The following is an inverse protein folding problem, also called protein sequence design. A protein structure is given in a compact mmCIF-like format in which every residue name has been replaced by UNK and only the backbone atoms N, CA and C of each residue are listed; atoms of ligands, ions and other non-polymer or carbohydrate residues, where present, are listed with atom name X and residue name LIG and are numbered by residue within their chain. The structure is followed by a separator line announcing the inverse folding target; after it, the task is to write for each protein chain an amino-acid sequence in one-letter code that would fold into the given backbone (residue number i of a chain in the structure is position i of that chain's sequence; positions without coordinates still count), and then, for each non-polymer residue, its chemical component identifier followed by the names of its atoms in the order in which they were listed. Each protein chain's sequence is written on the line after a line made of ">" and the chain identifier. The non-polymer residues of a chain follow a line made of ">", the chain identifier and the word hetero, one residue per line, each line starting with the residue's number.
data_IF_267002624188
#
_entry.id   IF_267002624188
#
_cell.length_a   1.000
_cell.length_b   1.000
_cell.length_c   1.000
_cell.angle_alpha   90.00
_cell.angle_beta   90.00
_cell.angle_gamma   90.00
#
_symmetry.space_group_name_H-M   'P 1'
#
loop_
_entity.id
_entity.type
_entity.pdbx_description
1 polymer ?
#
# COMPACT_ATOMS: atom_id res chain seq x y z
N UNK A 1 18.46 9.08 -3.91
CA UNK A 1 18.41 7.43 -4.20
C UNK A 1 17.38 7.54 -5.16
N UNK A 2 17.40 6.41 -6.22
CA UNK A 2 16.90 6.25 -7.23
C UNK A 2 16.03 5.40 -6.81
N UNK A 3 14.43 5.87 -6.69
CA UNK A 3 13.01 5.61 -6.03
C UNK A 3 12.84 4.38 -7.36
N UNK A 4 12.92 4.22 -8.57
CA UNK A 4 12.74 2.97 -8.87
C UNK A 4 13.31 3.02 -10.26
N UNK A 5 13.95 2.37 -11.22
CA UNK A 5 14.34 2.26 -11.76
C UNK A 5 14.69 1.30 -12.76
N UNK A 6 14.30 1.36 -13.96
CA UNK A 6 14.65 -0.06 -15.38
C UNK A 6 15.97 -0.43 -15.01
N UNK A 7 16.57 -1.35 -15.29
CA UNK A 7 17.65 -2.03 -15.42
C UNK A 7 18.12 -1.19 -17.02
N UNK A 8 19.55 -0.74 -16.68
CA UNK A 8 20.27 -0.13 -17.41
C UNK A 8 20.47 -1.68 -18.41
N UNK A 9 20.63 -1.53 -20.05
CA UNK A 9 21.02 -2.66 -21.02
C UNK A 9 21.88 -3.70 -20.20
N UNK A 10 23.04 -3.07 -20.05
CA UNK A 10 24.29 -3.54 -19.04
C UNK A 10 23.89 -4.60 -18.13
N UNK A 11 23.30 -3.52 -17.21
CA UNK A 11 23.20 -4.33 -15.61
C UNK A 11 22.39 -5.61 -16.16
N UNK A 12 21.14 -5.43 -16.77
CA UNK A 12 20.05 -6.09 -17.58
C UNK A 12 20.92 -7.87 -17.96
N UNK A 13 22.25 -7.20 -19.22
CA UNK A 13 22.79 -8.09 -19.76
C UNK A 13 23.96 -9.11 -18.62
N UNK A 14 24.46 -8.42 -17.52
CA UNK A 14 25.41 -8.78 -16.59
C UNK A 14 23.91 -9.66 -15.84
N UNK A 15 23.48 -8.83 -15.20
CA UNK A 15 21.92 -10.11 -14.95
C UNK A 15 21.62 -11.29 -15.24
N UNK A 16 21.48 -10.99 -16.66
CA UNK A 16 21.19 -12.47 -17.54
C UNK A 16 22.37 -13.45 -17.50
N UNK A 17 23.45 -13.27 -17.71
CA UNK A 17 25.29 -13.72 -17.83
C UNK A 17 25.42 -14.77 -16.16
N UNK A 18 25.02 -13.55 -15.21
CA UNK A 18 24.83 -14.43 -13.78
C UNK A 18 23.91 -15.43 -13.55
N UNK A 19 22.99 -15.31 -14.22
CA UNK A 19 21.79 -15.89 -13.76
C UNK A 19 22.26 -17.47 -14.51
N UNK A 20 22.85 -17.42 -15.63
CA UNK A 20 23.70 -18.49 -16.24
C UNK A 20 22.31 -19.14 -17.66
N UNK A 21 21.38 -17.85 -17.87
CA UNK A 21 20.57 -18.09 -19.30
C UNK A 21 19.76 -19.18 -19.34
N UNK A 22 19.46 -19.83 -17.94
CA UNK A 22 18.27 -20.82 -17.92
C UNK A 22 16.82 -20.16 -18.04
N UNK A 23 15.93 -20.93 -18.68
CA UNK A 23 14.91 -19.86 -18.84
C UNK A 23 14.44 -20.49 -17.37
N UNK A 24 14.13 -19.10 -16.21
CA UNK A 24 13.15 -18.83 -15.18
C UNK A 24 11.97 -19.49 -15.10
N UNK A 25 11.20 -19.28 -14.09
CA UNK A 25 9.62 -18.44 -13.96
C UNK A 25 9.76 -17.85 -15.01
N UNK A 26 8.09 -17.92 -15.23
CA UNK A 26 6.97 -16.67 -15.83
C UNK A 26 5.79 -16.59 -15.46
N UNK A 27 5.25 -15.35 -14.70
CA UNK A 27 4.74 -15.40 -14.32
C UNK A 27 4.01 -14.10 -14.98
N UNK A 28 2.41 -14.79 -15.01
CA UNK A 28 1.33 -13.42 -16.14
C UNK A 28 1.28 -12.47 -15.43
N UNK A 29 0.84 -11.20 -16.07
CA UNK A 29 0.27 -10.14 -15.06
C UNK A 29 -1.42 -9.99 -15.29
N UNK A 30 -1.85 -9.87 -14.76
CA UNK A 30 -3.42 -9.67 -14.68
C UNK A 30 -3.98 -8.47 -15.46
N UNK A 31 -4.72 -8.77 -16.58
CA UNK A 31 -5.18 -7.95 -17.47
C UNK A 31 -6.30 -6.96 -17.00
N UNK A 32 -6.06 -5.89 -15.93
CA UNK A 32 -6.66 -4.78 -15.77
C UNK A 32 -7.08 -3.98 -16.92
N UNK A 33 -8.60 -3.40 -17.20
CA UNK A 33 -8.72 -2.15 -17.84
C UNK A 33 -9.00 -0.95 -17.02
N UNK A 34 -7.55 -0.26 -16.64
CA UNK A 34 -7.27 0.28 -16.02
C UNK A 34 -6.50 1.46 -16.40
N UNK A 35 -6.68 3.12 -16.66
CA UNK A 35 -5.35 4.03 -16.99
C UNK A 35 -3.93 3.85 -16.43
N UNK A 36 -3.01 3.89 -16.61
CA UNK A 36 -1.32 3.60 -16.06
C UNK A 36 -1.70 1.92 -15.45
N UNK A 37 -2.25 0.98 -15.95
CA UNK A 37 -2.09 -0.52 -15.90
C UNK A 37 -1.53 -0.77 -17.24
N UNK A 38 -0.70 -1.83 -17.11
CA UNK A 38 -0.22 -2.48 -18.19
C UNK A 38 -0.38 -4.39 -18.42
N UNK A 39 -0.58 -4.99 -18.79
CA UNK A 39 -0.63 -6.60 -18.90
C UNK A 39 0.80 -6.81 -19.45
N UNK A 40 0.97 -8.42 -19.38
CA UNK A 40 1.75 -9.07 -19.71
C UNK A 40 2.14 -10.36 -19.29
N UNK A 41 3.87 -10.53 -19.14
CA UNK A 41 4.35 -11.94 -18.26
C UNK A 41 5.91 -10.94 -18.12
N UNK A 42 6.26 -11.07 -16.61
CA UNK A 42 7.02 -11.11 -15.81
C UNK A 42 7.85 -12.15 -16.02
N UNK A 43 9.10 -12.29 -15.53
CA UNK A 43 10.40 -13.29 -16.10
C UNK A 43 11.25 -12.95 -15.82
N UNK A 44 13.25 -13.52 -16.02
CA UNK A 44 13.79 -13.38 -15.47
C UNK A 44 14.49 -12.44 -16.83
N UNK A 45 13.85 -12.21 -18.16
CA UNK A 45 14.09 -12.00 -19.48
C UNK A 45 13.62 -10.32 -19.03
N UNK A 46 12.41 -10.29 -19.14
CA UNK A 46 11.14 -9.60 -18.87
C UNK A 46 10.80 -9.07 -17.11
N UNK A 47 11.26 -7.75 -16.91
CA UNK A 47 11.15 -7.52 -15.15
C UNK A 47 10.08 -6.63 -15.41
N UNK A 48 9.48 -6.57 -14.11
CA UNK A 48 7.80 -5.93 -13.86
C UNK A 48 8.34 -4.41 -13.87
N UNK A 49 6.78 -3.59 -14.56
CA UNK A 49 7.31 -2.88 -15.00
C UNK A 49 5.74 -1.73 -14.05
N UNK A 50 6.43 -0.57 -14.21
CA UNK A 50 5.41 0.39 -12.92
C UNK A 50 4.13 0.31 -12.91
N UNK A 51 3.70 0.12 -14.37
CA UNK A 51 1.93 0.12 -14.95
C UNK A 51 1.80 -1.65 -14.53
N UNK A 52 2.65 -2.71 -15.01
CA UNK A 52 2.73 -3.98 -14.10
C UNK A 52 1.95 -4.41 -12.79
N UNK A 53 3.30 -3.62 -11.93
CA UNK A 53 2.95 -3.35 -10.50
C UNK A 53 1.50 -2.69 -10.12
N UNK A 54 1.33 -1.65 -10.84
CA UNK A 54 -0.21 -1.20 -10.84
C UNK A 54 -1.57 -2.26 -11.19
N UNK A 55 -1.34 -2.60 -12.05
CA UNK A 55 -2.03 -3.77 -12.42
C UNK A 55 -2.29 -5.25 -11.82
N UNK A 56 -1.03 -5.37 -10.78
CA UNK A 56 -1.27 -6.60 -9.40
C UNK A 56 -1.50 -5.81 -8.89
N UNK A 57 -1.46 -4.82 -8.20
CA UNK A 57 -2.33 -3.74 -6.72
C UNK A 57 -3.56 -3.68 -7.14
N UNK A 58 -4.15 -3.67 -8.38
CA UNK A 58 -5.58 -3.30 -8.19
C UNK A 58 -6.24 -4.78 -8.64
N UNK A 59 -5.66 -5.52 -8.66
CA UNK A 59 -6.13 -7.46 -9.15
C UNK A 59 -6.32 -7.80 -7.73
N UNK A 60 -5.16 -7.64 -7.08
CA UNK A 60 -5.66 -8.16 -5.63
C UNK A 60 -6.72 -7.74 -4.69
N UNK A 61 -7.04 -6.23 -4.67
CA UNK A 61 -7.59 -5.63 -4.28
C UNK A 61 -9.30 -5.95 -4.79
N UNK A 62 -9.41 -5.94 -6.26
CA UNK A 62 -11.03 -6.52 -6.60
C UNK A 62 -11.06 -8.11 -6.58
N UNK A 63 -9.99 -9.29 -6.57
CA UNK A 63 -9.84 -10.32 -6.28
C UNK A 63 -10.37 -10.56 -4.58
N UNK A 64 -10.24 -9.95 -3.71
CA UNK A 64 -10.27 -9.61 -2.14
C UNK A 64 -11.76 -9.78 -2.30
N UNK A 65 -12.09 -8.49 -2.98
CA UNK A 65 -13.24 -7.87 -2.66
C UNK A 65 -14.57 -8.85 -3.09
N UNK A 66 -14.27 -9.48 -4.27
CA UNK A 66 -15.00 -10.92 -4.76
C UNK A 66 -15.38 -11.81 -3.94
N UNK A 67 -13.90 -12.26 -3.42
CA UNK A 67 -13.97 -13.42 -1.95
C UNK A 67 -14.84 -13.08 -1.07
N UNK A 68 -14.94 -11.85 -0.59
CA UNK A 68 -15.69 -11.23 0.13
C UNK A 68 -17.23 -11.46 -0.10
N UNK A 69 -17.82 -10.73 -1.20
CA UNK A 69 -18.84 -11.31 -1.63
C UNK A 69 -19.06 -12.46 -1.93
N UNK A 70 -18.45 -13.66 -2.46
CA UNK A 70 -18.70 -15.16 -2.00
C UNK A 70 -18.93 -15.45 -0.99
N UNK A 71 -18.30 -15.02 0.42
CA UNK A 71 -18.30 -14.97 1.77
C UNK A 71 -19.51 -14.69 2.17
N UNK A 72 -19.87 -13.55 2.04
CA UNK A 72 -21.05 -13.07 2.14
C UNK A 72 -22.29 -13.74 1.90
N UNK A 73 -22.34 -14.72 0.47
CA UNK A 73 -23.61 -15.30 0.34
C UNK A 73 -23.59 -16.30 1.51
N UNK A 74 -22.52 -16.84 2.20
CA UNK A 74 -22.65 -17.72 2.95
C UNK A 74 -23.19 -17.19 4.40
N UNK A 75 -23.61 -15.72 4.53
CA UNK A 75 -23.34 -15.35 6.16
C UNK A 75 -22.01 -14.88 6.73
N UNK A 76 -20.97 -15.11 6.00
CA UNK A 76 -19.51 -14.67 6.54
C UNK A 76 -19.13 -13.56 6.11
N UNK A 77 -19.14 -12.41 6.98
CA UNK A 77 -18.41 -11.10 6.78
C UNK A 77 -16.98 -10.78 7.90
N UNK A 78 -16.23 -10.42 6.74
CA UNK A 78 -15.02 -9.35 7.28
C UNK A 78 -15.37 -9.03 9.47
N UNK A 79 -14.35 -8.52 9.39
CA UNK A 79 -13.91 -7.77 11.33
C UNK A 79 -13.66 -6.61 10.85
N UNK A 80 -13.48 -6.13 9.62
CA UNK A 80 -12.90 -4.50 9.20
C UNK A 80 -13.63 -4.66 7.87
N UNK A 81 -14.00 -3.35 8.06
CA UNK A 81 -14.63 -2.67 6.47
C UNK A 81 -13.49 -2.13 5.52
N UNK A 82 -12.49 -2.71 6.31
CA UNK A 82 -11.25 -2.71 5.29
C UNK A 82 -10.17 -4.00 4.98
N UNK A 83 -9.54 -3.96 3.99
CA UNK A 83 -8.41 -4.98 3.48
C UNK A 83 -7.51 -4.33 3.62
N UNK A 84 -5.99 -4.69 3.97
CA UNK A 84 -4.79 -4.38 4.03
C UNK A 84 -4.11 -5.02 2.95
N UNK A 85 -2.88 -4.31 2.53
CA UNK A 85 -2.15 -4.68 1.26
C UNK A 85 -0.60 -3.99 1.79
N UNK A 86 0.52 -4.88 2.15
CA UNK A 86 1.38 -5.25 2.18
C UNK A 86 2.73 -5.28 1.02
N UNK A 87 3.66 -4.39 0.85
CA UNK A 87 4.99 -5.18 0.08
C UNK A 87 6.09 -5.58 0.80
N UNK A 88 6.22 -6.89 -0.06
CA UNK A 88 7.16 -7.42 0.62
C UNK A 88 8.72 -7.52 -0.62
N UNK A 89 9.44 -7.87 0.05
CA UNK A 89 10.73 -7.97 -1.16
C UNK A 89 11.27 -9.52 -0.40
N UNK A 90 11.92 -10.22 -1.60
CA UNK A 90 12.59 -11.77 -1.66
C UNK A 90 13.71 -11.77 -2.37
N UNK A 91 14.17 -12.71 -2.02
CA UNK A 91 15.30 -13.25 -3.12
C UNK A 91 14.80 -14.14 -3.96
N UNK A 92 14.71 -14.27 -5.06
CA UNK A 92 14.50 -15.13 -6.22
C UNK A 92 15.60 -15.85 -6.80
N UNK A 93 15.63 -16.85 -5.75
CA UNK A 93 16.70 -18.04 -6.17
C UNK A 93 17.60 -18.78 -5.50
N UNK A 94 17.33 -18.51 -4.48
CA UNK A 94 18.06 -19.41 -3.25
C UNK A 94 18.71 -18.31 -1.81
N UNK A 95 19.83 -19.46 -1.28
CA UNK A 95 20.38 -18.32 0.05
C UNK A 95 21.06 -16.63 -0.10
N UNK A 96 21.65 -16.50 -1.33
CA UNK A 96 22.24 -15.36 -1.82
C UNK A 96 21.45 -15.01 -2.93
N UNK A 97 21.86 -13.42 -3.10
CA UNK A 97 21.44 -12.61 -4.43
C UNK A 97 21.97 -13.49 -5.54
N UNK A 98 21.28 -13.95 -6.30
CA UNK A 98 21.50 -14.33 -8.04
C UNK A 98 21.94 -13.16 -8.75
N UNK A 99 21.35 -12.10 -8.61
CA UNK A 99 21.25 -10.94 -9.51
C UNK A 99 21.76 -9.58 -9.10
N UNK A 100 22.32 -9.26 -7.77
CA UNK A 100 23.07 -8.65 -7.13
C UNK A 100 24.31 -8.60 -6.19
N UNK A 101 25.56 -8.24 -6.28
CA UNK A 101 26.52 -8.46 -5.52
C UNK A 101 26.98 -7.93 -4.29
N UNK A 102 25.40 -7.02 -3.81
CA UNK A 102 25.47 -6.90 -2.42
C UNK A 102 24.43 -7.10 -1.63
N UNK A 103 23.84 -7.96 -2.16
CA UNK A 103 23.23 -9.23 -1.45
C UNK A 103 21.80 -8.69 -1.04
N UNK A 104 21.05 -7.28 -1.97
CA UNK A 104 19.87 -6.72 -2.17
C UNK A 104 18.93 -8.17 -2.32
N UNK A 105 17.31 -7.58 -2.01
CA UNK A 105 16.27 -8.76 -2.60
C UNK A 105 16.10 -8.42 -4.01
N UNK A 106 16.34 -9.36 -4.88
CA UNK A 106 16.15 -9.26 -6.40
C UNK A 106 14.33 -9.46 -6.85
N UNK A 107 13.81 -9.03 -5.75
CA UNK A 107 12.46 -10.00 -6.08
C UNK A 107 11.11 -9.20 -5.45
N UNK A 108 10.39 -8.85 -5.62
CA UNK A 108 8.94 -8.22 -4.89
C UNK A 108 7.72 -9.06 -5.02
N UNK A 109 6.47 -9.05 -4.20
CA UNK A 109 5.59 -9.82 -3.95
C UNK A 109 4.66 -8.67 -3.10
N UNK A 110 2.98 -8.86 -3.45
CA UNK A 110 2.58 -8.30 -2.55
C UNK A 110 1.36 -9.06 -1.50
N UNK A 111 0.99 -9.09 -0.38
CA UNK A 111 0.15 -9.68 0.48
C UNK A 111 -0.88 -8.93 0.61
N UNK A 112 -2.00 -9.31 0.29
CA UNK A 112 -3.43 -8.36 1.14
C UNK A 112 -3.98 -9.41 1.35
N UNK A 113 -4.92 -8.75 2.52
CA UNK A 113 -5.56 -9.48 3.43
C UNK A 113 -6.95 -9.01 4.29
N UNK A 114 -7.86 -9.78 4.38
CA UNK A 114 -8.99 -9.23 5.46
C UNK A 114 -8.87 -9.93 6.60
N UNK A 115 -9.45 -9.79 7.75
CA UNK A 115 -9.32 -10.45 8.78
C UNK A 115 -10.98 -10.58 9.30
N UNK A 116 -10.96 -11.92 9.83
CA UNK A 116 -11.95 -12.94 9.88
C UNK A 116 -12.11 -13.03 11.29
N UNK A 117 -13.30 -13.41 11.71
CA UNK A 117 -13.46 -14.08 13.27
C UNK A 117 -12.90 -15.58 12.80
N UNK A 118 -12.01 -15.72 14.16
CA UNK A 118 -11.40 -17.10 14.12
C UNK A 118 -12.23 -18.27 13.84
N UNK A 119 -12.14 -19.75 12.83
CA UNK A 119 -12.88 -20.22 12.78
C UNK A 119 -13.98 -20.24 11.44
N UNK A 120 -13.67 -18.61 11.09
CA UNK A 120 -15.21 -18.76 10.21
C UNK A 120 -14.91 -19.53 9.33
N UNK A 121 -14.06 -19.62 8.32
CA UNK A 121 -13.14 -20.48 7.43
C UNK A 121 -12.12 -20.80 7.40
N UNK A 122 -11.85 -22.23 6.76
CA UNK A 122 -10.60 -22.68 7.02
C UNK A 122 -10.14 -23.27 5.03
N UNK A 123 -9.65 -23.92 4.89
CA UNK A 123 -8.39 -24.05 3.27
C UNK A 123 -9.70 -24.85 2.87
N UNK A 124 -9.99 -26.12 3.47
CA UNK A 124 -11.27 -26.87 3.35
C UNK A 124 -12.54 -25.74 2.50
N UNK A 125 -12.63 -25.31 3.02
CA UNK A 125 -13.83 -24.33 2.59
C UNK A 125 -13.48 -23.62 1.14
N UNK A 126 -12.27 -22.49 1.73
CA UNK A 126 -11.38 -22.05 0.26
C UNK A 126 -11.61 -22.94 -0.50
N UNK A 127 -11.01 -24.50 -1.06
CA UNK A 127 -10.90 -24.93 -2.10
C UNK A 127 -12.21 -25.51 -2.35
N UNK A 128 -13.11 -25.90 -1.53
CA UNK A 128 -14.50 -26.31 -1.74
C UNK A 128 -15.65 -25.06 -2.40
N UNK A 129 -15.49 -23.81 -2.04
CA UNK A 129 -16.63 -22.89 -2.07
C UNK A 129 -15.88 -21.77 -3.05
N UNK A 130 -14.93 -20.66 -2.52
CA UNK A 130 -13.58 -19.86 -2.84
C UNK A 130 -13.21 -20.35 -4.24
N UNK A 131 -12.59 -21.20 -4.44
CA UNK A 131 -12.07 -21.40 -5.59
C UNK A 131 -12.81 -21.83 -6.67
N UNK A 132 -13.97 -22.43 -6.63
CA UNK A 132 -14.48 -23.07 -7.96
C UNK A 132 -15.65 -21.72 -8.27
N UNK A 133 -15.56 -20.92 -7.32
CA UNK A 133 -16.50 -19.85 -7.76
C UNK A 133 -15.54 -18.73 -8.50
N UNK A 134 -14.49 -18.23 -7.90
CA UNK A 134 -13.20 -17.43 -8.85
C UNK A 134 -12.96 -17.91 -9.89
N UNK A 135 -13.19 -19.28 -9.96
CA UNK A 135 -12.58 -19.78 -11.38
C UNK A 135 -13.46 -20.38 -12.29
N UNK A 136 -14.80 -19.56 -12.21
CA UNK A 136 -15.69 -19.17 -13.66
C UNK A 136 -15.38 -17.36 -13.70
N UNK A 137 -14.69 -16.99 -13.34
CA UNK A 137 -14.36 -15.75 -13.44
C UNK A 137 -13.46 -15.48 -13.74
N UNK A 138 -12.20 -16.12 -13.44
CA UNK A 138 -10.59 -16.04 -13.64
C UNK A 138 -9.99 -17.07 -14.13
N UNK A 139 -8.54 -17.05 -15.28
CA UNK A 139 -7.81 -17.95 -15.72
C UNK A 139 -7.01 -18.40 -14.39
N UNK A 140 -7.49 -20.04 -13.74
CA UNK A 140 -6.54 -20.47 -12.78
C UNK A 140 -5.36 -21.39 -13.56
N UNK A 141 -4.00 -21.38 -12.66
CA UNK A 141 -3.31 -22.07 -13.58
C UNK A 141 -3.01 -23.36 -12.40
N UNK A 142 -2.80 -24.67 -13.08
CA UNK A 142 -2.68 -25.68 -12.56
C UNK A 142 -1.24 -25.44 -11.23
N UNK A 143 -2.01 -26.07 -10.14
CA UNK A 143 -0.86 -26.06 -8.75
C UNK A 143 0.34 -26.31 -9.13
N UNK A 144 1.40 -25.62 -7.95
CA UNK A 144 2.99 -26.02 -8.26
C UNK A 144 3.23 -26.02 -6.99
N UNK A 145 4.11 -27.01 -6.34
CA UNK A 145 4.23 -27.21 -5.17
C UNK A 145 5.03 -26.43 -4.55
N UNK A 146 5.57 -25.38 -4.13
CA UNK A 146 6.19 -24.32 -3.06
C UNK A 146 5.59 -23.66 -1.81
N UNK A 147 5.75 -24.64 -0.76
CA UNK A 147 5.52 -24.03 1.09
C UNK A 147 4.49 -24.53 1.76
N UNK A 148 4.61 -24.61 3.02
CA UNK A 148 3.48 -25.72 3.19
C UNK A 148 2.73 -24.74 4.03
N UNK A 149 2.15 -23.85 4.10
CA UNK A 149 0.67 -22.79 4.94
C UNK A 149 -0.40 -22.21 4.19
N UNK A 150 -0.48 -22.37 2.63
CA UNK A 150 -1.35 -21.27 2.00
C UNK A 150 -1.86 -22.34 0.61
N UNK A 151 -3.08 -21.99 0.72
CA UNK A 151 -3.44 -22.71 -0.71
C UNK A 151 -2.69 -22.51 -2.17
N UNK A 152 -2.07 -23.39 -2.70
CA UNK A 152 -1.47 -23.10 -3.86
C UNK A 152 -1.93 -23.44 -5.50
N UNK A 153 -3.21 -22.05 -4.81
CA UNK A 153 -3.95 -21.94 -5.81
C UNK A 153 -4.46 -20.38 -6.34
N UNK A 154 -4.68 -19.92 -7.11
CA UNK A 154 -5.81 -18.67 -7.44
C UNK A 154 -5.48 -18.60 -8.76
N UNK A 155 -6.06 -17.47 -9.24
CA UNK A 155 -5.59 -16.98 -10.62
C UNK A 155 -4.84 -15.93 -10.73
N UNK A 156 -4.57 -16.27 -12.10
CA UNK A 156 -2.46 -15.86 -12.59
C UNK A 156 -1.32 -16.38 -11.19
N UNK A 157 -1.57 -17.67 -10.60
CA UNK A 157 -0.81 -17.89 -9.95
C UNK A 157 -0.71 -17.18 -8.78
N UNK A 158 -1.54 -16.56 -8.04
CA UNK A 158 -1.88 -15.87 -6.76
C UNK A 158 -2.06 -17.12 -6.18
N UNK A 159 -1.84 -16.79 -4.79
CA UNK A 159 -1.94 -17.56 -3.71
C UNK A 159 -2.75 -17.50 -2.77
N UNK A 160 -3.84 -18.09 -1.96
CA UNK A 160 -4.96 -17.67 -1.28
C UNK A 160 -4.76 -18.76 0.52
N UNK A 161 -4.13 -18.01 1.19
CA UNK A 161 -4.45 -18.96 2.51
C UNK A 161 -5.27 -18.24 3.70
N UNK A 162 -5.65 -19.32 4.73
CA UNK A 162 -5.74 -18.65 6.01
C UNK A 162 -4.54 -18.24 6.61
N UNK A 163 -4.35 -17.70 7.81
CA UNK A 163 -3.38 -17.18 8.33
C UNK A 163 -4.05 -17.76 10.03
N UNK A 164 -3.60 -18.17 10.55
CA UNK A 164 -3.96 -17.88 11.98
C UNK A 164 -3.22 -17.59 12.73
N UNK A 165 -3.39 -16.84 14.18
CA UNK A 165 -2.86 -16.58 15.15
C UNK A 165 -1.90 -17.39 15.28
N UNK A 166 -0.12 -17.40 15.51
CA UNK A 166 0.63 -17.79 16.26
C UNK A 166 1.34 -17.37 16.80
N UNK A 167 1.16 -17.58 18.14
CA UNK A 167 1.80 -16.86 19.72
C UNK A 167 3.46 -16.03 19.17
N UNK A 168 4.10 -16.85 18.59
CA UNK A 168 5.50 -16.37 18.51
C UNK A 168 5.89 -15.46 17.57
N UNK A 169 4.89 -15.80 16.20
CA UNK A 169 5.73 -14.74 15.18
C UNK A 169 3.95 -13.45 13.93
N UNK A 170 3.39 -13.54 15.10
CA UNK A 170 2.02 -12.46 14.30
C UNK A 170 1.23 -11.84 15.65
N UNK A 171 1.46 -10.84 15.71
CA UNK A 171 0.82 -9.51 16.71
C UNK A 171 -0.68 -9.82 15.96
N UNK A 172 -1.50 -11.15 15.63
CA UNK A 172 -2.58 -10.87 15.10
C UNK A 172 -3.35 -11.29 16.55
N UNK A 173 -4.49 -10.72 17.02
CA UNK A 173 -5.50 -10.76 18.16
C UNK A 173 -5.88 -12.54 18.24
N UNK A 174 -5.99 -12.92 19.45
CA UNK A 174 -6.35 -14.11 19.34
C UNK A 174 -7.55 -14.59 18.90
N UNK A 175 -8.02 -13.72 18.51
CA UNK A 175 -9.68 -14.20 18.10
C UNK A 175 -9.84 -13.98 16.68
N UNK A 176 -9.14 -13.69 15.80
CA UNK A 176 -9.07 -13.26 14.68
C UNK A 176 -8.25 -14.40 13.56
N UNK A 177 -8.93 -14.34 12.94
CA UNK A 177 -7.67 -14.98 11.27
C UNK A 177 -7.01 -14.19 10.13
N UNK A 178 -6.67 -14.25 9.42
CA UNK A 178 -6.80 -13.36 8.16
C UNK A 178 -6.30 -14.24 7.23
N UNK A 179 -7.68 -13.93 6.67
CA UNK A 179 -7.58 -14.38 4.76
C UNK A 179 -6.86 -13.44 4.16
N UNK A 180 -5.26 -14.42 3.87
CA UNK A 180 -4.47 -13.97 2.69
C UNK A 180 -4.73 -14.25 1.64
N UNK A 181 -4.17 -13.16 0.26
CA UNK A 181 -3.82 -13.23 -0.61
C UNK A 181 -2.61 -13.02 -1.14
N UNK A 182 -1.68 -13.65 -2.18
CA UNK A 182 0.00 -13.29 -2.33
C UNK A 182 -0.30 -13.69 -3.53
N UNK A 183 0.61 -12.47 -4.44
CA UNK A 183 0.92 -12.26 -5.58
C UNK A 183 1.87 -13.28 -5.82
N UNK A 184 2.70 -13.96 -6.92
CA UNK A 184 3.75 -14.20 -7.56
C UNK A 184 4.71 -13.64 -7.20
N UNK A 185 6.19 -13.96 -6.82
CA UNK A 185 7.13 -13.31 -6.46
C UNK A 185 8.34 -12.86 -7.86
N UNK A 186 7.48 -11.73 -7.91
CA UNK A 186 7.85 -10.73 -9.55
C UNK A 186 9.54 -10.26 -9.74
N UNK A 187 10.27 -10.62 -10.58
CA UNK A 187 11.34 -10.13 -10.74
C UNK A 187 11.83 -8.36 -11.17
N UNK A 188 12.45 -7.79 -10.35
CA UNK A 188 12.42 -6.35 -10.08
C UNK A 188 14.01 -5.80 -9.45
N UNK A 189 13.95 -4.24 -9.88
CA UNK A 189 14.79 -3.78 -9.24
C UNK A 189 14.40 -2.78 -8.05
N UNK A 190 15.06 -3.41 -7.04
CA UNK A 190 14.23 -1.96 -5.73
C UNK A 190 15.49 -1.79 -5.34
N UNK A 191 16.19 -0.42 -4.98
CA UNK A 191 17.40 0.09 -4.29
C UNK A 191 16.77 0.82 -2.76
N UNK A 192 15.47 0.50 -2.79
CA UNK A 192 14.37 0.42 -1.94
C UNK A 192 12.95 0.71 -1.96
N UNK A 193 12.52 -0.42 -1.41
CA UNK A 193 11.23 -0.48 -2.47
C UNK A 193 10.39 -0.20 -2.24
N UNK A 194 9.28 1.53 -3.27
CA UNK A 194 8.24 2.03 -2.97
C UNK A 194 7.30 1.12 -4.10
N UNK A 195 6.30 0.13 -3.67
CA UNK A 195 5.21 -0.26 -5.17
C UNK A 195 4.49 0.22 -5.56
N UNK A 196 4.13 0.35 -5.92
CA UNK A 196 3.20 1.49 -6.47
C UNK A 196 1.98 1.35 -5.67
N UNK A 197 1.52 2.71 -4.91
CA UNK A 197 0.87 2.76 -3.87
C UNK A 197 0.89 2.10 -3.00
N UNK A 198 1.79 1.16 -2.66
CA UNK A 198 2.11 0.64 -1.48
C UNK A 198 3.07 0.76 -0.41
N UNK A 199 3.60 2.10 -0.78
CA UNK A 199 4.58 2.49 0.42
C UNK A 199 4.05 2.05 2.22
N UNK A 200 4.54 0.54 2.20
CA UNK A 200 4.11 0.23 3.49
C UNK A 200 2.79 -0.53 3.62
N UNK A 201 2.27 -0.94 4.55
CA UNK A 201 1.14 -1.33 4.68
C UNK A 201 -0.36 -0.40 4.58
N UNK A 202 -0.63 -0.57 3.24
CA UNK A 202 -2.00 0.07 3.34
C UNK A 202 -3.44 -0.27 3.28
N UNK A 203 -4.32 0.14 3.79
CA UNK A 203 -5.47 0.03 4.04
C UNK A 203 -6.60 0.69 2.83
N UNK A 204 -7.34 -0.37 1.97
CA UNK A 204 -8.15 -0.03 1.12
C UNK A 204 -9.88 -0.39 2.00
N UNK A 205 -10.65 0.47 1.61
CA UNK A 205 -12.55 -0.22 1.52
C UNK A 205 -12.58 -1.41 1.45
N UNK A 206 -13.21 -1.94 1.46
CA UNK A 206 -13.77 -3.30 0.83
C UNK A 206 -15.26 -2.92 0.26
N UNK A 207 -15.91 -1.98 0.14
CA UNK A 207 -16.82 -1.29 -0.72
C UNK A 207 -15.81 -0.30 -1.39
N UNK A 208 -15.95 -0.47 -3.01
CA UNK A 208 -15.67 0.85 -3.61
C UNK A 208 -16.48 2.04 -3.47
N UNK A 209 -17.34 2.05 -3.23
CA UNK A 209 -18.02 3.37 -3.29
C UNK A 209 -17.13 4.50 -2.02
N UNK A 210 -16.12 3.46 -1.33
CA UNK A 210 -16.17 4.28 -0.20
C UNK A 210 -14.60 4.51 -0.37
N UNK A 211 -14.06 4.44 -1.51
CA UNK A 211 -12.52 4.80 -1.99
C UNK A 211 -12.35 6.34 -2.05
N UNK A 212 -11.84 6.80 -1.72
CA UNK A 212 -11.79 8.16 -1.72
C UNK A 212 -10.33 8.74 -2.17
N UNK A 213 -9.27 7.66 -2.87
CA UNK A 213 -7.86 7.85 -2.94
C UNK A 213 -7.56 6.47 -4.13
N UNK A 214 -7.13 7.58 -5.21
CA UNK A 214 -6.70 6.55 -6.62
C UNK A 214 -5.53 5.33 -6.02
N UNK A 215 -6.25 4.24 -6.10
CA UNK A 215 -5.19 2.92 -6.44
C UNK A 215 -3.80 2.54 -7.40
N UNK A 216 -3.98 3.48 -8.34
CA UNK A 216 -3.04 3.14 -9.57
C UNK A 216 -2.74 5.13 -9.27
N UNK A 217 -1.30 4.65 -9.52
CA UNK A 217 -0.25 6.25 -9.49
C UNK A 217 0.59 5.86 -10.91
N UNK A 218 -0.37 6.76 -12.29
CA UNK A 218 -0.19 6.28 -13.56
C UNK A 218 1.63 7.00 -13.85
N UNK A 219 1.83 7.53 -13.43
CA UNK A 219 3.24 8.30 -13.33
C UNK A 219 3.93 7.43 -12.09
N UNK A 220 5.44 7.04 -12.09
CA UNK A 220 6.72 6.90 -11.51
C UNK A 220 7.00 8.29 -11.05
N UNK A 221 6.86 8.13 -8.83
CA UNK A 221 7.09 9.38 -8.80
C UNK A 221 8.54 9.07 -8.87
N UNK A 222 8.90 10.35 -9.92
CA UNK A 222 9.44 11.58 -10.19
C UNK A 222 9.99 12.40 -8.66
N UNK A 223 10.99 11.65 -7.57
CA UNK A 223 11.54 12.11 -6.63
C UNK A 223 12.66 12.68 -7.28
N UNK A 224 12.67 13.18 -8.12
CA UNK A 224 14.10 14.38 -8.74
C UNK A 224 14.07 15.76 -7.20
N UNK A 225 14.91 15.67 -6.64
CA UNK A 225 15.27 16.26 -5.53
C UNK A 225 14.12 17.45 -5.26
N UNK A 226 13.11 17.49 -4.84
CA UNK A 226 12.14 18.73 -4.15
C UNK A 226 12.49 20.11 -4.10
N UNK A 227 12.01 20.68 -5.77
CA UNK A 227 12.31 22.42 -5.53
C UNK A 227 11.51 22.85 -5.38
N UNK A 228 12.45 24.40 -4.53
CA UNK A 228 11.03 25.42 -3.96
C UNK A 228 10.09 25.61 -5.30
N UNK A 229 10.07 25.20 -6.51
CA UNK A 229 9.52 25.49 -7.71
C UNK A 229 8.00 24.29 -7.47
N UNK A 230 8.18 23.38 -7.23
CA UNK A 230 7.75 22.00 -7.47
C UNK A 230 6.63 21.65 -6.35
N UNK A 231 7.35 22.20 -5.05
CA UNK A 231 6.81 22.49 -3.71
C UNK A 231 5.45 23.44 -4.18
N UNK A 232 5.80 24.94 -4.69
CA UNK A 232 4.43 25.84 -5.17
C UNK A 232 3.33 25.46 -6.52
N UNK A 233 4.27 24.79 -7.18
CA UNK A 233 3.26 24.18 -8.07
C UNK A 233 2.45 22.86 -7.58
N UNK A 234 2.59 22.10 -6.33
CA UNK A 234 1.88 21.26 -5.85
C UNK A 234 1.14 21.80 -4.64
N UNK A 235 1.28 22.47 -4.37
CA UNK A 235 0.44 23.51 -3.17
C UNK A 235 -1.03 23.78 -3.45
N UNK A 236 -1.57 23.97 -4.77
CA UNK A 236 -2.98 24.05 -4.53
C UNK A 236 -3.88 22.94 -4.69
N UNK A 237 -2.96 21.71 -4.79
CA UNK A 237 -3.30 20.53 -5.04
C UNK A 237 -3.94 20.05 -3.64
N UNK A 238 -2.11 19.95 -2.66
CA UNK A 238 -2.29 19.96 -1.63
C UNK A 238 -3.48 20.57 -0.26
N UNK A 239 -3.83 21.56 -0.81
CA UNK A 239 -4.55 22.30 0.41
C UNK A 239 -6.17 21.79 -0.39
N UNK A 240 -6.57 21.19 -1.08
CA UNK A 240 -7.67 20.95 -1.49
C UNK A 240 -7.96 19.30 -0.80
N UNK A 241 -7.04 18.74 -1.24
CA UNK A 241 -7.05 17.13 -0.67
C UNK A 241 -6.80 17.21 0.54
N UNK A 242 -6.20 18.55 1.40
CA UNK A 242 -6.24 18.58 2.97
C UNK A 242 -7.53 18.82 3.48
N UNK A 243 -8.42 19.76 2.61
CA UNK A 243 -9.56 20.47 2.89
C UNK A 243 -10.88 19.04 2.72
N UNK A 244 -10.60 18.39 1.69
CA UNK A 244 -10.99 17.12 1.29
C UNK A 244 -11.54 16.32 2.51
N UNK A 245 -10.18 15.83 3.35
CA UNK A 245 -9.99 14.68 4.28
C UNK A 245 -10.55 15.29 5.56
N UNK A 246 -10.48 16.47 5.94
CA UNK A 246 -10.64 17.84 6.74
C UNK A 246 -12.16 17.55 6.89
N UNK A 247 -12.91 18.02 5.63
CA UNK A 247 -14.29 17.90 5.60
C UNK A 247 -14.53 16.64 5.67
N UNK A 248 -14.53 15.00 5.29
CA UNK A 248 -14.48 13.74 5.53
C UNK A 248 -14.37 13.72 7.04
N UNK A 249 -13.13 14.18 7.49
CA UNK A 249 -13.25 13.69 9.57
C UNK A 249 -14.28 15.12 9.68
N UNK A 250 -15.09 15.55 9.47
CA UNK A 250 -15.85 16.62 10.45
C UNK A 250 -15.19 17.59 11.09
N UNK A 251 -14.10 18.26 10.62
CA UNK A 251 -12.84 19.59 10.76
C UNK A 251 -13.24 20.71 10.14
N UNK A 252 -13.29 21.42 11.33
CA UNK A 252 -13.66 22.59 10.51
C UNK A 252 -12.36 23.44 9.98
N UNK A 253 -12.36 24.24 9.40
CA UNK A 253 -10.95 25.10 9.55
C UNK A 253 -11.23 26.37 8.80
N UNK A 254 -10.55 27.13 9.45
CA UNK A 254 -10.63 28.69 9.16
C UNK A 254 -9.96 29.21 8.02
N UNK A 255 -9.64 30.49 8.26
CA UNK A 255 -8.77 31.12 6.77
C UNK A 255 -7.26 30.39 6.63
N UNK A 256 -7.09 29.81 5.89
CA UNK A 256 -5.34 29.68 5.73
C UNK A 256 -4.54 31.42 5.72
N UNK A 257 -3.48 31.24 6.25
CA UNK A 257 -2.32 32.37 6.34
C UNK A 257 -1.31 32.10 4.65
N UNK A 258 -0.84 33.70 4.63
CA UNK A 258 -0.11 33.56 3.40
C UNK A 258 0.78 32.76 3.30
N UNK A 259 1.22 31.78 2.50
CA UNK A 259 2.27 30.99 2.60
C UNK A 259 3.54 31.38 2.65
N UNK A 260 4.49 30.96 3.34
CA UNK A 260 5.90 31.12 3.69
C UNK A 260 6.51 30.22 4.14
N UNK A 261 8.38 31.03 3.57
CA UNK A 261 9.58 29.92 3.63
C UNK A 261 9.99 30.03 4.98
N UNK A 262 10.02 29.18 5.94
CA UNK A 262 10.97 29.05 7.05
C UNK A 262 12.15 28.69 7.22
N UNK A 263 12.96 29.11 8.15
CA UNK A 263 14.83 28.54 7.86
C UNK A 263 14.43 27.60 9.00
N UNK A 264 14.95 26.52 8.68
CA UNK A 264 14.92 25.42 9.89
C UNK A 264 16.31 25.12 10.21
N UNK A 265 16.37 23.85 11.04
CA UNK A 265 18.03 23.63 11.29
C UNK A 265 18.41 22.39 9.96
N UNK A 266 17.19 21.77 9.18
CA UNK A 266 17.89 20.70 8.08
C UNK A 266 17.28 21.57 6.70
N UNK A 267 17.56 22.97 6.33
CA UNK A 267 17.54 23.84 5.51
C UNK A 267 16.00 24.43 5.70
N UNK A 268 15.32 24.77 4.21
CA UNK A 268 13.89 25.70 4.37
C UNK A 268 12.73 24.65 4.31
N UNK A 269 11.91 25.13 4.91
CA UNK A 269 10.39 24.56 5.26
C UNK A 269 8.96 25.25 4.62
N UNK A 270 8.66 24.66 3.79
CA UNK A 270 7.11 25.58 3.46
C UNK A 270 6.14 25.28 4.38
N UNK A 271 5.60 26.29 5.00
CA UNK A 271 4.43 26.20 5.99
C UNK A 271 3.18 27.36 5.36
N UNK A 272 2.24 26.94 5.71
CA UNK A 272 0.80 27.32 5.55
C UNK A 272 0.48 26.63 7.01
N UNK A 273 -0.78 27.96 7.59
CA UNK A 273 -1.61 27.32 8.58
C UNK A 273 -2.63 27.78 8.60
N UNK A 274 -3.64 27.04 9.35
CA UNK A 274 -5.12 27.71 9.68
C UNK A 274 -5.71 27.21 11.28
N UNK A 275 -6.53 27.88 11.41
CA UNK A 275 -6.71 27.40 12.50
C UNK A 275 -8.36 26.12 12.40
N UNK A 276 -8.09 25.39 13.47
CA UNK A 276 -8.81 24.17 13.05
C UNK A 276 -10.07 24.18 14.33
N UNK A 277 -11.38 23.26 14.03
CA UNK A 277 -12.01 22.95 15.33
C UNK A 277 -12.62 21.40 14.93
N UNK A 278 -12.08 20.41 15.92
CA UNK A 278 -13.01 19.29 15.72
C UNK A 278 -13.86 19.25 16.49
N UNK A 279 -15.29 18.44 15.16
CA UNK A 279 -16.50 18.80 15.47
C UNK A 279 -16.76 17.24 16.08
N UNK A 280 -15.87 16.61 16.01
CA UNK A 280 -16.09 15.07 16.77
C UNK A 280 -14.45 14.57 18.16
N UNK A 281 -14.92 14.00 18.58
CA UNK A 281 -13.60 13.45 19.45
C UNK A 281 -12.13 12.46 18.48
N UNK A 282 -11.58 12.54 19.28
CA UNK A 282 -10.01 11.78 18.45
C UNK A 282 -10.37 10.49 18.30
N UNK A 283 -11.44 9.46 19.21
CA UNK A 283 -11.99 7.95 19.15
C UNK A 283 -12.62 7.92 17.63
N UNK A 284 -13.68 8.70 17.92
CA UNK A 284 -14.63 8.83 16.90
C UNK A 284 -13.78 9.28 14.88
N UNK A 285 -12.85 10.00 15.14
CA UNK A 285 -12.01 10.65 13.89
C UNK A 285 -11.23 9.42 13.42
N UNK A 286 -10.69 8.86 14.96
CA UNK A 286 -9.86 7.49 14.30
C UNK A 286 -10.23 6.30 13.68
N UNK A 287 -11.76 5.84 14.52
CA UNK A 287 -12.30 5.22 13.66
C UNK A 287 -12.64 5.32 12.15
N UNK A 288 -13.36 6.33 11.62
CA UNK A 288 -13.24 7.06 10.45
C UNK A 288 -12.68 6.27 9.68
N UNK A 289 -10.87 7.03 10.31
CA UNK A 289 -9.73 7.21 9.66
C UNK A 289 -8.90 5.92 9.26
N UNK A 290 -9.64 4.99 9.65
CA UNK A 290 -9.48 3.14 10.01
C UNK A 290 -9.20 2.66 8.31
N UNK A 291 -9.93 3.02 7.28
CA UNK A 291 -9.78 2.39 6.06
C UNK A 291 -8.84 2.96 5.03
N UNK A 292 -8.60 4.04 5.52
CA UNK A 292 -7.52 4.96 4.90
C UNK A 292 -5.99 5.14 5.70
N UNK A 293 -5.22 4.90 4.76
CA UNK A 293 -3.53 4.69 5.32
C UNK A 293 -3.21 6.29 5.13
N UNK A 294 -3.59 6.93 4.37
CA UNK A 294 -3.45 8.95 4.64
C UNK A 294 -4.15 9.54 5.39
N UNK A 295 -4.44 8.89 6.61
CA UNK A 295 -4.96 9.03 7.54
C UNK A 295 -3.81 8.72 8.87
N UNK A 296 -3.58 9.53 9.69
CA UNK A 296 -2.79 9.02 11.01
C UNK A 296 -3.46 9.74 12.16
N UNK A 297 -3.93 8.97 13.20
CA UNK A 297 -4.75 9.49 14.15
C UNK A 297 -4.80 9.26 15.86
N UNK A 298 -4.04 10.14 16.32
CA UNK A 298 -3.05 9.56 17.57
C UNK A 298 -4.60 10.02 18.45
N UNK A 299 -5.03 8.75 19.28
CA UNK A 299 -6.02 8.94 20.10
C UNK A 299 -5.93 9.50 21.27
N UNK A 300 -4.54 9.71 22.20
CA UNK A 300 -4.36 10.09 23.01
C UNK A 300 -3.55 11.45 22.54
N UNK A 301 -3.82 12.61 23.45
CA UNK A 301 -3.84 13.97 22.64
C UNK A 301 -2.35 14.18 24.08
N UNK A 302 -2.54 13.89 25.03
CA UNK A 302 -1.43 13.92 25.83
C UNK A 302 -0.42 12.91 25.78
N UNK A 303 -0.27 12.09 25.15
CA UNK A 303 0.70 11.52 24.32
C UNK A 303 1.84 12.16 23.36
N UNK A 304 0.56 12.99 22.60
CA UNK A 304 1.06 13.80 20.89
C UNK A 304 1.68 14.65 21.54
N UNK A 305 1.62 15.16 22.68
CA UNK A 305 1.86 16.46 22.87
C UNK A 305 3.59 16.55 23.93
N UNK A 306 3.41 15.06 24.26
CA UNK A 306 4.53 14.80 25.06
C UNK A 306 5.58 14.01 23.88
N UNK A 307 5.26 13.55 23.01
CA UNK A 307 6.23 13.48 22.04
C UNK A 307 6.13 14.33 20.90
N UNK A 308 5.53 15.56 20.93
CA UNK A 308 5.58 16.76 20.18
C UNK A 308 5.26 16.04 18.88
N UNK A 309 4.34 15.64 18.54
CA UNK A 309 3.61 15.13 17.58
C UNK A 309 2.73 15.65 17.02
N UNK A 310 2.01 15.60 15.61
CA UNK A 310 0.76 16.13 15.61
C UNK A 310 -0.87 15.14 16.05
N UNK A 311 -1.45 15.04 16.42
CA UNK A 311 -2.70 14.47 16.47
C UNK A 311 -3.41 13.91 14.97
N UNK A 312 -3.62 14.82 14.65
CA UNK A 312 -4.04 14.10 13.01
C UNK A 312 -3.19 14.24 11.85
N UNK A 313 -2.14 13.35 11.21
CA UNK A 313 -1.48 13.98 9.86
C UNK A 313 -2.21 13.33 8.90
N UNK A 314 -2.37 13.99 7.40
CA UNK A 314 -2.62 13.56 6.40
C UNK A 314 -1.49 13.19 5.46
N UNK A 315 -1.64 12.85 4.83
CA UNK A 315 -0.80 12.12 3.90
C UNK A 315 -1.63 12.65 2.34
N UNK A 316 -0.56 13.43 1.91
CA UNK A 316 -1.08 14.01 0.18
C UNK A 316 -0.23 13.51 -0.92
N UNK A 317 0.20 12.20 -0.68
CA UNK A 317 1.09 12.18 -1.88
C UNK A 317 2.00 12.83 -2.89
N UNK A 318 2.25 14.14 -2.06
CA UNK A 318 3.04 15.32 -2.72
C UNK A 318 3.89 15.33 -1.73
N UNK A 319 4.53 16.73 -2.31
CA UNK A 319 5.73 17.40 -1.32
C UNK A 319 5.25 17.54 0.08
N UNK A 320 4.01 18.03 0.13
CA UNK A 320 3.19 18.59 1.38
C UNK A 320 2.79 17.46 2.12
N UNK A 321 2.32 17.93 3.12
CA UNK A 321 1.30 16.89 3.92
C UNK A 321 0.44 17.80 5.63
N UNK A 322 -0.41 17.65 5.50
CA UNK A 322 -1.29 18.40 6.42
C UNK A 322 -0.97 17.42 8.02
N UNK A 323 -0.78 18.73 8.86
CA UNK A 323 -0.41 18.24 10.53
C UNK A 323 -1.53 19.50 11.28
N UNK A 324 -2.25 18.26 11.58
CA UNK A 324 -2.97 19.07 13.04
C UNK A 324 -2.24 18.78 14.60
N UNK A 325 -1.91 20.09 14.99
CA UNK A 325 -1.34 19.41 16.45
C UNK A 325 -2.07 20.24 17.12
N UNK A 326 -2.29 20.03 18.94
CA UNK A 326 -2.70 20.81 19.61
C UNK A 326 -1.67 21.06 20.65
N UNK A 327 -2.37 22.50 20.79
CA UNK A 327 -1.86 23.71 21.34
C UNK A 327 -3.01 23.84 22.99
N UNK A 328 -2.55 22.99 24.14
CA UNK A 328 -3.47 22.77 24.93
C UNK A 328 -5.05 23.10 25.07
N UNK A 329 -5.82 22.43 23.79
CA UNK A 329 -6.85 22.53 23.19
C UNK A 329 -7.58 23.33 22.19
N UNK A 330 -6.52 23.98 21.72
CA UNK A 330 -6.15 25.15 20.45
C UNK A 330 -5.54 24.12 19.50
N UNK A 331 -6.57 23.70 18.75
CA UNK A 331 -6.31 22.94 17.26
C UNK A 331 -5.80 23.69 15.93
N UNK A 332 -4.32 23.66 15.43
CA UNK A 332 -3.61 24.03 14.28
C UNK A 332 -3.55 23.44 13.21
N UNK A 333 -4.01 23.33 12.03
CA UNK A 333 -3.70 22.91 10.74
C UNK A 333 -2.08 24.00 9.88
N UNK A 334 -1.13 22.80 9.81
CA UNK A 334 -0.28 23.09 9.32
C UNK A 334 0.05 22.11 7.99
N UNK A 335 0.35 22.97 7.21
CA UNK A 335 0.67 21.93 5.72
C UNK A 335 2.00 22.61 5.46
N UNK A 336 2.98 21.09 5.29
CA UNK A 336 4.16 22.02 5.18
C UNK A 336 5.22 20.80 4.38
N UNK A 337 6.23 21.33 3.63
CA UNK A 337 7.25 20.65 3.14
C UNK A 337 7.62 19.69 3.79
N UNK A 338 8.44 18.50 3.36
CA UNK A 338 10.13 18.37 4.05
C UNK A 338 10.67 18.88 3.56
N UNK A 339 11.96 19.36 4.81
CA UNK A 339 13.47 20.49 4.63
C UNK A 339 14.00 20.41 3.31
N UNK A 340 14.25 21.59 2.67
CA UNK A 340 15.03 21.40 1.70
C UNK A 340 16.02 22.23 1.72
N UNK A 341 17.55 20.92 1.29
CA UNK A 341 18.70 21.48 1.40
C UNK A 341 18.89 22.56 1.17
#
# INVERSE_FOLDING_TARGET
>A
MPLWAEYSMSEWLRAQLVAGLRRGPEYPIPPIDHPGCANGTVSRRHWLTWQQANSVSVFEIQLLRDIVAILARAGIEPVNSWLTQQTHTAAIGGHKALLEATGDPNGAYLTSYITLARGAIDNKYLAQRVVPALATQYPFIPIRPLWPRDLETGPYDFRLGIREHQPRLDDIEPHHARLVITSPIYYCRYYSARWPGTVGDRNWPLAPADERTPIVYPNKPHLDGLTRQGVEDARATAVATITDWTTFLDIELGEFTTPVWQDVPDGQRYLITAPAALNNDLDTLWHRAQPYSELDIIRDPAAARRLKRPVITIHTHSPLQGEITDSDGDYQLSITSAPLA
#
